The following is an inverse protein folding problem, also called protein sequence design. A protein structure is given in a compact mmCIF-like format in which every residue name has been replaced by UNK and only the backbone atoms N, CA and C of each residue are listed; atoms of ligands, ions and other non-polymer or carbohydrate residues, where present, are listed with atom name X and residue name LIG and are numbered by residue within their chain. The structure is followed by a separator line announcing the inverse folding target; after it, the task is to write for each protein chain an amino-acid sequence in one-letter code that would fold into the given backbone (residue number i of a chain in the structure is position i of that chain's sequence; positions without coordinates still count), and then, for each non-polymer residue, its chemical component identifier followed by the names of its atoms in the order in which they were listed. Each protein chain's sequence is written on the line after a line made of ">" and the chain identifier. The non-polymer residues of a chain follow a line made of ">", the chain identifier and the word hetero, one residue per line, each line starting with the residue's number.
data_IF_510453468199
#
_entry.id   IF_510453468199
#
_cell.length_a   1.000
_cell.length_b   1.000
_cell.length_c   1.000
_cell.angle_alpha   90.00
_cell.angle_beta   90.00
_cell.angle_gamma   90.00
#
_symmetry.space_group_name_H-M   'P 1'
#
loop_
_entity.id
_entity.type
_entity.pdbx_description
1 polymer ?
#
# COMPACT_ATOMS: atom_id res chain seq x y z
N UNK A 1 -47.72 19.63 -30.68
CA UNK A 1 -46.62 20.59 -30.02
C UNK A 1 -46.05 19.61 -29.06
N UNK A 2 -44.90 18.65 -29.72
CA UNK A 2 -43.80 17.04 -28.84
C UNK A 2 -42.67 18.15 -28.64
N UNK A 3 -42.55 17.98 -27.24
CA UNK A 3 -41.56 18.28 -26.60
C UNK A 3 -41.31 17.13 -26.12
N UNK A 4 -40.67 16.18 -26.56
CA UNK A 4 -40.49 14.67 -26.09
C UNK A 4 -38.49 14.63 -26.39
N UNK A 5 -38.03 15.76 -25.88
CA UNK A 5 -36.43 15.77 -25.91
C UNK A 5 -36.24 15.44 -24.30
N UNK A 6 -36.69 14.52 -23.94
CA UNK A 6 -36.45 14.15 -22.54
C UNK A 6 -34.94 13.20 -22.94
N UNK A 7 -33.67 13.69 -22.97
CA UNK A 7 -32.26 13.06 -22.79
C UNK A 7 -32.48 12.32 -21.93
N UNK A 8 -33.10 10.55 -22.14
CA UNK A 8 -32.71 9.59 -20.80
C UNK A 8 -31.01 9.33 -20.80
N UNK A 9 -30.62 9.77 -19.53
CA UNK A 9 -29.83 9.86 -19.06
C UNK A 9 -29.46 8.46 -19.44
N UNK A 10 -27.91 8.04 -19.73
CA UNK A 10 -27.06 6.30 -19.96
C UNK A 10 -27.69 5.78 -18.75
N UNK A 11 -27.90 4.78 -19.31
CA UNK A 11 -28.45 3.35 -18.33
C UNK A 11 -28.03 2.81 -17.06
N UNK A 12 -26.46 3.58 -17.23
CA UNK A 12 -25.50 3.40 -16.02
C UNK A 12 -25.73 4.33 -14.91
N UNK A 13 -26.10 5.44 -14.76
CA UNK A 13 -26.45 5.87 -13.68
C UNK A 13 -27.51 5.82 -12.73
N UNK A 14 -27.14 4.54 -11.72
CA UNK A 14 -28.41 4.56 -10.63
C UNK A 14 -28.10 5.76 -9.43
N UNK A 15 -28.72 6.44 -9.20
CA UNK A 15 -28.48 7.14 -7.97
C UNK A 15 -29.06 6.53 -6.61
N UNK A 16 -27.75 6.02 -5.85
CA UNK A 16 -28.09 5.45 -4.55
C UNK A 16 -28.79 6.56 -3.55
N UNK A 17 -30.13 6.35 -3.21
CA UNK A 17 -30.15 7.37 -2.27
C UNK A 17 -30.19 6.71 -1.13
N UNK A 18 -28.90 7.52 0.31
CA UNK A 18 -28.97 7.28 1.77
C UNK A 18 -29.82 7.76 2.37
N UNK A 19 -31.10 7.14 2.56
CA UNK A 19 -31.82 8.52 3.70
C UNK A 19 -31.63 8.01 5.30
N UNK A 20 -30.57 9.01 5.53
CA UNK A 20 -29.95 8.99 7.17
C UNK A 20 -31.63 9.92 8.49
N UNK A 21 -31.63 9.46 8.92
CA UNK A 21 -32.67 10.06 9.84
C UNK A 21 -32.87 11.27 10.21
N UNK A 22 -31.97 12.47 10.33
CA UNK A 22 -31.52 13.46 10.87
C UNK A 22 -31.02 14.45 9.89
N UNK A 23 -30.56 14.32 7.99
CA UNK A 23 -30.70 14.84 7.21
C UNK A 23 -30.38 14.44 5.97
N UNK A 24 -31.14 14.97 5.04
CA UNK A 24 -30.77 14.92 3.72
C UNK A 24 -29.45 14.78 3.12
N UNK A 25 -28.43 13.88 2.77
CA UNK A 25 -27.40 14.48 2.41
C UNK A 25 -27.37 13.72 1.13
N UNK A 26 -27.64 14.22 -0.13
CA UNK A 26 -27.62 13.87 -1.38
C UNK A 26 -25.80 13.87 -2.08
N UNK A 27 -25.67 12.34 -1.46
CA UNK A 27 -23.84 12.35 -1.99
C UNK A 27 -23.81 11.39 -3.19
N UNK A 28 -23.95 12.84 -4.42
CA UNK A 28 -24.04 11.82 -5.49
C UNK A 28 -22.54 11.26 -5.67
N UNK A 29 -22.42 9.73 -5.33
CA UNK A 29 -21.26 9.14 -5.95
C UNK A 29 -20.93 8.75 -7.01
N UNK A 30 -20.69 9.20 -7.68
CA UNK A 30 -19.61 8.90 -9.12
C UNK A 30 -19.70 7.66 -9.45
N UNK A 31 -19.65 6.53 -9.40
CA UNK A 31 -19.14 5.33 -9.14
C UNK A 31 -19.02 5.20 -10.53
N UNK A 32 -17.90 5.30 -10.99
CA UNK A 32 -17.40 5.31 -12.85
C UNK A 32 -16.76 3.93 -13.01
N UNK A 33 -17.56 2.87 -13.01
CA UNK A 33 -17.43 1.32 -13.27
C UNK A 33 -16.83 1.41 -14.74
N UNK A 34 -15.48 1.42 -15.05
CA UNK A 34 -14.89 1.12 -16.17
C UNK A 34 -14.46 -0.37 -16.38
N UNK A 35 -15.83 -1.44 -16.74
CA UNK A 35 -15.86 -2.26 -17.18
C UNK A 35 -15.13 -2.50 -18.31
N UNK A 36 -13.66 -3.19 -17.91
CA UNK A 36 -13.32 -3.72 -19.39
C UNK A 36 -12.26 -2.87 -19.49
N UNK A 37 -10.92 -2.92 -19.31
CA UNK A 37 -9.38 -2.90 -19.61
C UNK A 37 -8.88 -3.50 -19.15
N UNK A 38 -8.48 -4.72 -20.44
CA UNK A 38 -7.87 -5.76 -19.42
C UNK A 38 -6.45 -5.54 -18.57
N UNK A 39 -6.55 -5.83 -17.44
CA UNK A 39 -5.97 -6.19 -17.03
C UNK A 39 -4.51 -5.24 -16.11
N UNK A 40 -4.80 -4.01 -15.58
CA UNK A 40 -3.74 -2.93 -15.12
C UNK A 40 -4.45 -3.34 -13.56
N UNK A 41 -3.52 -4.51 -13.12
CA UNK A 41 -3.41 -4.86 -11.29
C UNK A 41 -3.32 -3.83 -10.85
N UNK A 42 -4.80 -3.61 -9.84
CA UNK A 42 -4.70 -2.57 -8.71
C UNK A 42 -3.09 -2.13 -8.29
N UNK A 43 -2.75 -0.70 -7.75
CA UNK A 43 -1.78 -1.20 -6.84
C UNK A 43 -1.75 -1.76 -5.70
N UNK A 44 -3.01 -2.11 -5.02
CA UNK A 44 -3.50 -3.14 -3.98
C UNK A 44 -3.06 -4.85 -4.49
N UNK A 45 -2.78 -4.70 -5.63
CA UNK A 45 -3.12 -6.07 -6.24
C UNK A 45 -1.69 -6.06 -6.33
N UNK A 46 -1.15 -5.30 -6.89
CA UNK A 46 0.92 -5.25 -7.20
C UNK A 46 1.29 -5.53 -5.46
N UNK A 47 0.59 -4.84 -4.41
CA UNK A 47 1.32 -5.24 -3.07
C UNK A 47 0.97 -6.35 -2.57
N UNK A 48 0.00 -6.73 -3.08
CA UNK A 48 -0.45 -8.43 -2.28
C UNK A 48 -1.02 -8.22 -1.59
N UNK A 49 -2.04 -7.13 -1.26
CA UNK A 49 -2.85 -6.97 -0.66
C UNK A 49 -4.20 -7.27 -0.07
N UNK A 50 -4.68 -8.22 1.02
CA UNK A 50 -5.90 -8.68 0.91
C UNK A 50 -6.49 -8.38 2.63
N UNK A 51 -7.83 -8.44 2.44
CA UNK A 51 -8.71 -8.69 3.73
C UNK A 51 -8.01 -9.22 4.81
N UNK A 52 -7.99 -8.54 5.94
CA UNK A 52 -7.59 -9.26 7.00
C UNK A 52 -5.89 -9.04 7.29
N UNK A 53 -5.27 -8.87 6.77
CA UNK A 53 -3.78 -9.11 7.03
C UNK A 53 -3.64 -7.75 7.89
N UNK A 54 -2.93 -8.06 9.06
CA UNK A 54 -2.10 -7.45 9.68
C UNK A 54 -0.82 -6.78 9.43
N UNK A 55 -1.31 -5.07 8.95
CA UNK A 55 0.01 -4.76 8.78
C UNK A 55 0.52 -3.64 10.05
N UNK A 56 1.97 -3.81 10.30
CA UNK A 56 2.64 -2.77 11.07
C UNK A 56 2.89 -1.64 9.94
N UNK A 57 2.96 -0.59 11.17
CA UNK A 57 3.92 0.51 10.07
C UNK A 57 4.85 1.09 10.50
N UNK A 58 6.04 1.41 10.40
CA UNK A 58 7.39 1.79 11.45
C UNK A 58 8.06 2.87 9.82
N UNK A 59 9.01 3.79 10.57
CA UNK A 59 9.32 4.72 10.13
C UNK A 59 8.47 5.76 9.50
N UNK A 60 7.35 6.25 10.18
CA UNK A 60 6.23 7.38 9.67
C UNK A 60 6.97 8.13 10.18
N UNK A 61 6.66 9.07 9.31
CA UNK A 61 7.45 10.99 8.99
C UNK A 61 6.53 11.85 8.26
N UNK A 62 6.26 12.73 8.18
CA UNK A 62 5.21 13.96 8.27
C UNK A 62 5.67 14.01 6.33
N UNK A 63 6.63 13.50 5.54
CA UNK A 63 6.76 13.04 4.61
C UNK A 63 6.21 11.69 3.78
N UNK A 64 5.47 11.03 4.42
CA UNK A 64 4.90 9.75 4.19
C UNK A 64 4.10 9.99 3.37
N UNK A 65 3.39 9.54 2.51
CA UNK A 65 2.22 9.26 1.37
C UNK A 65 0.91 9.03 2.22
N UNK A 66 -0.02 9.77 2.64
CA UNK A 66 -1.19 9.64 3.35
C UNK A 66 -1.88 8.83 2.46
N UNK A 67 -1.96 9.43 0.66
CA UNK A 67 -2.99 8.30 0.18
C UNK A 67 -2.61 6.99 -0.17
N UNK A 68 -1.12 7.05 0.05
CA UNK A 68 -0.76 5.32 -0.01
C UNK A 68 -1.41 4.28 0.96
N UNK A 69 -1.28 5.17 2.47
CA UNK A 69 -1.70 4.92 3.49
C UNK A 69 -3.05 4.50 3.58
N UNK A 70 -4.01 5.58 3.34
CA UNK A 70 -5.29 4.89 3.15
C UNK A 70 -5.88 3.87 2.44
N UNK A 71 -5.09 3.78 0.95
CA UNK A 71 -5.07 3.05 -0.16
C UNK A 71 -4.75 1.35 0.69
N UNK A 72 -3.56 1.14 1.32
CA UNK A 72 -3.38 0.09 2.27
C UNK A 72 -4.84 -0.33 3.02
N UNK A 73 -5.04 0.77 4.19
CA UNK A 73 -6.07 0.54 5.53
C UNK A 73 -7.18 -0.17 4.33
N UNK A 74 -8.11 0.58 3.51
CA UNK A 74 -9.27 0.41 2.55
C UNK A 74 -8.87 -1.16 1.91
N UNK A 75 -7.70 -1.58 1.64
CA UNK A 75 -7.70 -3.03 1.06
C UNK A 75 -7.65 -3.95 2.10
N UNK A 76 -6.65 -3.75 2.84
CA UNK A 76 -6.90 -4.53 4.34
C UNK A 76 -8.25 -4.89 5.11
N UNK A 77 -8.81 -3.99 5.15
CA UNK A 77 -10.14 -3.79 5.87
C UNK A 77 -10.18 -3.27 7.36
N UNK A 78 -8.68 -2.67 7.19
CA UNK A 78 -8.28 -2.71 8.80
C UNK A 78 -7.34 -1.38 9.33
N UNK A 79 -6.82 -1.05 10.29
CA UNK A 79 -6.17 -0.17 10.46
C UNK A 79 -4.30 -0.49 10.54
N UNK A 80 -3.23 0.62 9.92
CA UNK A 80 -1.65 0.11 10.33
C UNK A 80 -1.65 0.84 11.78
N UNK A 81 -0.86 -0.67 12.20
CA UNK A 81 -0.58 -0.10 13.82
C UNK A 81 0.84 -0.29 13.94
N UNK A 82 1.30 0.54 14.81
CA UNK A 82 2.71 0.93 15.43
C UNK A 82 3.17 0.32 15.76
N UNK A 83 2.37 -0.43 17.15
CA UNK A 83 2.88 -1.59 18.36
C UNK A 83 2.22 -2.76 17.74
N UNK A 84 2.87 -3.81 17.39
CA UNK A 84 2.57 -5.14 17.10
C UNK A 84 2.10 -5.53 18.86
N UNK A 85 0.62 -6.38 19.10
CA UNK A 85 0.01 -7.10 19.66
C UNK A 85 0.76 -8.68 19.61
N UNK A 86 1.18 -8.68 18.47
CA UNK A 86 1.20 -9.88 17.96
C UNK A 86 1.69 -10.32 16.73
N UNK A 87 2.41 -11.00 16.12
CA UNK A 87 2.78 -11.71 15.25
C UNK A 87 2.04 -11.03 13.77
N UNK A 88 2.53 -10.26 13.15
CA UNK A 88 2.14 -9.51 11.57
C UNK A 88 2.57 -10.05 10.38
N UNK A 89 1.26 -10.53 9.89
CA UNK A 89 1.80 -10.25 7.69
C UNK A 89 2.45 -9.47 7.63
N UNK A 90 2.41 -8.56 7.36
CA UNK A 90 3.07 -7.48 6.38
C UNK A 90 3.58 -6.37 7.61
N UNK A 91 5.23 -5.96 6.96
CA UNK A 91 5.39 -4.49 7.83
C UNK A 91 5.66 -3.75 6.62
N UNK A 92 5.24 -2.50 6.73
CA UNK A 92 5.32 -1.21 5.85
C UNK A 92 6.45 -0.76 6.85
N UNK A 93 7.30 -0.44 6.12
CA UNK A 93 8.95 0.13 6.49
C UNK A 93 8.84 1.31 5.75
N UNK A 94 8.67 2.64 6.09
CA UNK A 94 9.69 4.19 5.69
C UNK A 94 10.83 4.35 5.76
N UNK A 95 11.58 4.44 4.83
CA UNK A 95 12.95 4.83 4.99
C UNK A 95 13.65 5.57 3.86
N UNK A 96 14.42 6.62 4.78
CA UNK A 96 15.33 7.25 4.03
C UNK A 96 16.82 7.25 4.52
N UNK A 97 17.59 7.68 3.71
CA UNK A 97 19.03 7.78 3.70
C UNK A 97 19.18 8.52 4.99
N UNK A 98 18.81 9.07 5.48
CA UNK A 98 19.45 9.90 6.61
C UNK A 98 18.93 9.40 7.92
N UNK A 99 18.04 8.33 7.87
CA UNK A 99 17.12 7.50 9.00
C UNK A 99 18.23 6.42 10.02
N UNK A 100 19.03 5.84 9.48
CA UNK A 100 20.48 5.51 10.27
C UNK A 100 20.75 4.63 9.43
N UNK A 101 20.99 3.38 9.79
CA UNK A 101 21.84 1.92 9.04
C UNK A 101 20.68 0.98 9.25
N UNK A 102 20.04 1.11 7.80
CA UNK A 102 18.70 0.22 6.79
C UNK A 102 19.16 -1.50 7.62
N UNK A 103 19.85 -2.12 8.00
CA UNK A 103 20.63 -2.86 8.10
C UNK A 103 19.29 -3.60 9.76
N UNK A 104 20.10 -2.81 10.55
CA UNK A 104 19.02 -2.56 11.64
C UNK A 104 17.70 -1.96 11.50
N UNK A 105 17.44 -1.02 10.97
CA UNK A 105 15.82 -1.20 10.62
C UNK A 105 15.01 -2.15 10.04
N UNK A 106 15.84 -3.24 8.92
CA UNK A 106 15.02 -4.20 8.20
C UNK A 106 15.58 -5.28 9.48
N UNK A 107 16.09 -5.57 10.61
CA UNK A 107 16.08 -6.64 11.63
C UNK A 107 14.86 -6.12 12.21
N UNK A 108 14.59 -4.71 13.17
CA UNK A 108 13.63 -4.39 13.79
C UNK A 108 12.44 -5.18 12.71
N UNK A 109 12.01 -4.91 11.53
CA UNK A 109 11.06 -4.67 11.11
C UNK A 109 10.94 -6.62 10.80
N UNK A 110 11.72 -7.51 11.50
CA UNK A 110 11.73 -8.97 11.34
C UNK A 110 11.25 -9.21 12.10
N UNK A 111 11.39 -8.43 13.58
CA UNK A 111 10.79 -8.85 14.94
C UNK A 111 9.35 -9.60 15.19
N UNK A 112 8.57 -8.81 14.80
CA UNK A 112 7.34 -9.22 15.10
C UNK A 112 6.68 -9.69 13.91
N UNK A 113 7.79 -10.05 12.69
CA UNK A 113 6.93 -10.66 11.10
C UNK A 113 6.63 -12.31 11.60
N UNK A 114 5.25 -12.71 10.91
CA UNK A 114 5.50 -14.22 10.89
C UNK A 114 6.43 -14.47 10.02
N UNK A 115 6.70 -16.22 9.99
CA UNK A 115 7.68 -16.89 9.16
C UNK A 115 7.42 -16.53 7.54
N UNK A 116 6.06 -16.49 7.48
CA UNK A 116 5.06 -16.42 5.96
C UNK A 116 5.36 -15.25 5.63
N UNK A 117 5.59 -13.83 6.63
CA UNK A 117 5.49 -12.45 6.14
C UNK A 117 6.11 -11.49 5.29
N UNK A 118 5.92 -10.84 4.71
CA UNK A 118 6.82 -9.73 4.09
C UNK A 118 7.08 -8.59 4.14
N UNK A 119 8.32 -7.84 4.09
CA UNK A 119 8.40 -6.19 4.11
C UNK A 119 8.16 -5.67 2.69
N UNK A 120 7.36 -4.16 2.49
CA UNK A 120 7.42 -3.25 1.77
C UNK A 120 8.09 -2.43 2.52
N UNK A 121 9.29 -2.19 1.90
CA UNK A 121 10.16 -0.76 2.26
C UNK A 121 9.80 -0.06 1.35
N UNK A 122 9.56 1.21 1.90
CA UNK A 122 9.43 2.40 0.95
C UNK A 122 10.04 3.48 1.32
N UNK A 123 10.71 3.80 0.25
CA UNK A 123 12.01 4.81 -0.54
C UNK A 123 11.43 5.78 -0.86
N UNK A 124 12.40 6.96 -0.53
CA UNK A 124 12.31 8.09 -1.83
C UNK A 124 12.66 7.76 -3.16
N UNK A 125 11.89 7.86 -4.06
CA UNK A 125 12.50 8.15 -5.42
C UNK A 125 13.34 8.64 -5.98
N UNK A 126 14.21 8.33 -6.91
CA UNK A 126 15.71 9.19 -7.44
C UNK A 126 14.89 10.69 -7.67
N UNK A 127 16.03 11.51 -6.88
CA UNK A 127 16.14 12.99 -7.18
C UNK A 127 15.39 14.04 -6.20
N UNK A 128 14.65 12.55 -5.30
CA UNK A 128 14.33 12.94 -3.53
C UNK A 128 15.05 13.29 -2.87
N UNK A 129 15.00 13.59 -1.62
CA UNK A 129 15.37 14.13 -0.01
C UNK A 129 15.53 12.73 -0.03
N UNK A 130 16.70 12.05 0.70
CA UNK A 130 16.27 10.90 1.41
C UNK A 130 16.35 9.69 0.58
N UNK A 131 17.14 9.47 -0.71
CA UNK A 131 16.95 8.54 -1.63
C UNK A 131 17.71 7.50 -1.28
N UNK A 132 17.52 6.42 -1.26
CA UNK A 132 18.64 5.06 -0.91
C UNK A 132 18.62 4.61 -2.25
N UNK A 133 20.47 4.41 -2.19
CA UNK A 133 20.55 3.74 -3.92
C UNK A 133 20.29 2.59 -4.09
N UNK A 134 19.94 1.93 -4.75
CA UNK A 134 19.69 0.25 -5.20
C UNK A 134 20.54 -0.81 -4.35
N UNK A 135 21.57 -0.32 -4.61
CA UNK A 135 22.96 -1.17 -4.46
C UNK A 135 22.86 -1.42 -2.70
N UNK A 136 22.92 -0.12 -2.03
CA UNK A 136 23.02 0.02 -0.88
C UNK A 136 21.58 -0.44 0.12
N UNK A 137 20.56 -0.52 -0.57
CA UNK A 137 19.62 -1.18 -0.69
C UNK A 137 19.20 -2.57 -0.59
N UNK A 138 20.37 -3.28 -1.55
CA UNK A 138 20.40 -4.50 -2.17
C UNK A 138 21.38 -5.56 -0.56
N UNK A 139 22.44 -4.62 -0.72
CA UNK A 139 23.39 -4.99 0.37
C UNK A 139 22.89 -5.27 1.79
N UNK A 140 22.20 -4.35 2.10
CA UNK A 140 21.59 -4.17 3.65
C UNK A 140 20.75 -5.17 3.39
N UNK A 141 19.68 -5.76 2.45
CA UNK A 141 18.52 -6.44 2.61
C UNK A 141 19.28 -8.10 2.46
N UNK A 142 20.44 -8.88 1.53
CA UNK A 142 21.51 -9.51 1.89
C UNK A 142 21.99 -9.80 3.36
N UNK A 143 22.23 -8.79 4.26
CA UNK A 143 23.07 -9.08 5.31
C UNK A 143 21.72 -8.94 6.10
N UNK A 144 20.54 -8.68 6.04
CA UNK A 144 19.48 -8.67 7.38
C UNK A 144 18.75 -10.13 6.77
N UNK A 145 19.41 -10.88 5.92
CA UNK A 145 18.95 -12.11 5.34
C UNK A 145 17.96 -12.30 4.43
N UNK A 146 17.24 -11.17 4.18
CA UNK A 146 16.00 -11.12 2.98
C UNK A 146 16.47 -11.20 1.67
N UNK A 147 15.77 -11.44 0.52
CA UNK A 147 15.61 -11.09 -0.07
C UNK A 147 15.10 -10.50 -1.75
N UNK A 148 15.49 -9.72 -2.24
CA UNK A 148 14.39 -8.39 -2.94
C UNK A 148 13.57 -9.44 -3.83
N UNK A 149 12.64 -8.92 -3.92
CA UNK A 149 11.78 -9.87 -5.01
C UNK A 149 10.88 -8.68 -6.02
N UNK A 150 10.46 -7.76 -5.78
CA UNK A 150 9.96 -6.84 -6.51
C UNK A 150 9.57 -5.45 -6.01
N UNK A 151 9.63 -4.35 -7.03
CA UNK A 151 9.53 -3.45 -6.86
C UNK A 151 8.63 -2.62 -7.97
N UNK A 152 7.72 -1.82 -7.00
CA UNK A 152 6.42 -0.92 -7.51
C UNK A 152 6.77 0.89 -7.39
N UNK A 153 6.83 1.11 -7.92
CA UNK A 153 6.46 3.09 -7.97
C UNK A 153 5.09 2.87 -7.40
N UNK A 154 5.01 3.49 -6.16
CA UNK A 154 3.28 3.46 -5.72
C UNK A 154 3.02 5.06 -5.65
N UNK A 155 3.55 5.78 -5.34
CA UNK A 155 3.38 6.97 -5.68
C UNK A 155 4.17 8.26 -6.42
N UNK A 156 4.12 9.62 -6.77
CA UNK A 156 5.19 10.32 -7.69
C UNK A 156 6.15 10.18 -7.16
N UNK A 157 6.06 10.53 -5.51
CA UNK A 157 7.53 10.44 -4.72
C UNK A 157 8.11 9.28 -3.90
N UNK A 158 7.46 8.11 -3.91
CA UNK A 158 7.67 6.67 -2.92
C UNK A 158 8.05 5.48 -4.17
N UNK A 159 8.95 4.92 -3.71
CA UNK A 159 8.48 3.21 -4.53
C UNK A 159 8.58 2.57 -3.39
N UNK A 160 7.80 1.39 -3.26
CA UNK A 160 8.00 0.01 -2.36
C UNK A 160 8.83 -1.24 -3.06
N UNK A 161 9.62 -1.36 -2.30
CA UNK A 161 10.66 -2.53 -2.57
C UNK A 161 10.34 -3.82 -1.61
N UNK A 162 9.62 -4.59 -2.07
CA UNK A 162 9.25 -6.11 -1.57
C UNK A 162 10.73 -7.01 -0.87
N UNK A 163 10.79 -7.48 0.36
CA UNK A 163 11.46 -7.84 0.44
C UNK A 163 10.71 -9.18 1.47
N UNK A 164 11.54 -10.91 1.32
CA UNK A 164 10.79 -11.77 1.88
C UNK A 164 12.14 -12.64 2.44
N UNK A 165 11.66 -13.32 3.65
CA UNK A 165 13.15 -14.02 4.01
C UNK A 165 12.74 -15.34 3.43
N UNK A 166 13.72 -15.61 2.49
CA UNK A 166 14.72 -16.58 1.67
C UNK A 166 14.04 -17.37 2.15
N UNK A 167 13.30 -18.79 1.02
CA UNK A 167 12.88 -19.90 2.13
C UNK A 167 14.36 -21.20 1.83
N UNK A 168 14.75 -21.33 2.97
CA UNK A 168 16.21 -22.20 3.45
C UNK A 168 15.84 -23.66 2.42
N UNK A 169 17.20 -23.00 1.66
CA UNK A 169 17.80 -24.63 0.66
C UNK A 169 17.21 -25.84 1.79
N UNK A 170 16.45 -26.82 1.94
CA UNK A 170 15.50 -27.82 2.86
C UNK A 170 17.21 -28.77 2.23
N UNK A 171 18.50 -28.78 2.41
CA UNK A 171 19.31 -29.86 2.01
C UNK A 171 18.47 -31.52 2.47
#
# INVERSE_FOLDING_TARGET
>A
MDYAGALRPPAFLVPIIVVLPVRVIVVEVWVTSTAGAGGAKSLSDKLGLSHGLVVQELGWDEDADDDVRIMIEDAIDGELIEEAMEAVDLVLLWWRDEDGDLVDGLVDALTDLTDAGYIWLMTPKVGRSGYVDAADLAEAAVTAGLALTNSVQISPDWTATKLVRPKGSRR
#
